data_IF_758610311483
#
_entry.id   IF_758610311483
#
_cell.length_a   1.000
_cell.length_b   1.000
_cell.length_c   1.000
_cell.angle_alpha   90.00
_cell.angle_beta   90.00
_cell.angle_gamma   90.00
#
_symmetry.space_group_name_H-M   'P 1'
#
loop_
_entity.id
_entity.type
_entity.pdbx_description
1 polymer ?
#
# COMPACT_ATOMS: atom_id res chain seq x y z
N UNK A 1 17.85 0.50 0.70
CA UNK A 1 16.89 -0.14 0.33
C UNK A 1 15.57 0.27 0.60
N UNK A 2 14.31 0.02 0.20
CA UNK A 2 12.86 0.69 0.16
C UNK A 2 12.52 -0.38 1.51
N UNK A 3 11.32 0.51 1.99
CA UNK A 3 10.26 -0.33 2.80
C UNK A 3 9.26 -0.64 2.24
N UNK A 4 8.88 -1.59 2.90
CA UNK A 4 7.23 -2.41 2.39
C UNK A 4 6.53 -1.95 3.46
N UNK A 5 5.03 -1.64 3.40
CA UNK A 5 4.01 -1.50 4.52
C UNK A 5 2.65 -1.53 3.46
N UNK A 6 1.53 -1.67 4.33
CA UNK A 6 0.25 -1.22 3.62
C UNK A 6 -0.55 -0.29 4.61
N UNK A 7 -1.30 -0.05 3.89
CA UNK A 7 -2.79 0.79 4.30
C UNK A 7 -3.99 0.53 4.82
N UNK A 8 -4.36 0.90 5.95
CA UNK A 8 -5.74 0.58 6.52
C UNK A 8 -6.70 1.77 5.80
N UNK A 9 -7.68 1.91 5.09
CA UNK A 9 -8.54 3.40 5.18
C UNK A 9 -9.12 3.46 6.14
N UNK A 10 -9.70 4.34 6.73
CA UNK A 10 -11.16 4.31 7.44
C UNK A 10 -12.25 4.34 6.69
N UNK A 11 -13.26 3.64 6.64
CA UNK A 11 -14.83 3.50 5.48
C UNK A 11 -15.69 4.93 6.14
N UNK A 12 -14.89 6.21 5.86
CA UNK A 12 -15.42 7.57 5.92
C UNK A 12 -16.36 8.42 4.72
N UNK A 13 -16.84 9.04 5.02
CA UNK A 13 -16.93 10.00 3.59
C UNK A 13 -15.89 10.89 3.31
N UNK A 14 -15.91 10.67 2.07
CA UNK A 14 -14.84 11.57 1.18
C UNK A 14 -14.03 12.43 1.92
N UNK A 15 -14.80 13.75 3.10
CA UNK A 15 -14.56 15.13 3.10
C UNK A 15 -14.43 14.52 4.87
N UNK A 16 -14.51 13.72 5.22
CA UNK A 16 -14.33 13.26 6.56
C UNK A 16 -13.22 13.78 7.07
N UNK A 17 -12.74 14.23 8.04
CA UNK A 17 -11.40 14.94 8.75
C UNK A 17 -10.73 13.44 9.72
N UNK A 18 -11.60 12.16 9.63
CA UNK A 18 -11.30 11.27 10.39
C UNK A 18 -11.05 10.00 9.48
N UNK A 19 -11.38 10.48 8.01
CA UNK A 19 -10.80 9.84 6.92
C UNK A 19 -9.11 9.77 7.02
N UNK A 20 -8.51 8.50 7.25
CA UNK A 20 -7.03 8.77 7.17
C UNK A 20 -6.57 7.24 6.82
N UNK A 21 -5.64 6.84 6.07
CA UNK A 21 -4.91 5.92 6.01
C UNK A 21 -4.29 5.34 7.17
N UNK A 22 -4.49 4.37 7.84
CA UNK A 22 -3.47 3.55 8.99
C UNK A 22 -2.83 2.81 8.90
N UNK A 23 -1.46 2.85 8.30
CA UNK A 23 0.24 2.31 7.92
C UNK A 23 0.39 1.23 8.82
N UNK A 24 0.51 -0.48 8.53
CA UNK A 24 1.19 -0.92 8.94
C UNK A 24 2.78 -1.99 8.45
N UNK A 25 3.63 -1.54 9.19
CA UNK A 25 5.46 -2.43 8.77
C UNK A 25 4.97 -3.06 8.11
N UNK A 26 5.43 -3.69 7.34
CA UNK A 26 6.12 -4.90 6.77
C UNK A 26 7.55 -5.62 6.80
N UNK A 27 8.15 -4.49 5.92
CA UNK A 27 9.62 -4.28 6.06
C UNK A 27 9.77 -3.06 6.03
N UNK A 28 11.08 -2.59 6.63
CA UNK A 28 11.97 -1.12 6.53
C UNK A 28 10.88 -0.21 7.40
N UNK A 29 10.48 0.96 7.02
CA UNK A 29 9.44 1.59 7.83
C UNK A 29 8.12 2.02 7.29
N UNK A 30 7.13 3.14 7.89
CA UNK A 30 5.91 3.06 7.33
C UNK A 30 6.02 4.87 6.69
N UNK A 31 5.58 5.59 5.89
CA UNK A 31 5.60 7.14 5.17
C UNK A 31 5.57 8.20 6.62
N UNK A 32 5.74 7.54 8.21
CA UNK A 32 5.98 8.48 8.96
C UNK A 32 7.30 8.67 9.21
N UNK A 33 8.31 7.36 8.57
CA UNK A 33 9.97 7.74 9.12
C UNK A 33 10.31 7.58 7.39
N UNK A 34 10.95 8.95 7.10
CA UNK A 34 11.89 8.95 6.16
C UNK A 34 13.08 8.29 6.17
N UNK A 35 13.47 8.34 7.06
CA UNK A 35 14.66 7.49 7.51
C UNK A 35 15.02 6.43 6.70
N UNK A 36 16.36 6.21 5.85
CA UNK A 36 16.48 4.55 5.03
C UNK A 36 15.99 3.49 5.73
N UNK A 37 15.70 2.50 5.16
CA UNK A 37 15.54 1.44 6.06
C UNK A 37 16.62 0.57 6.47
N UNK A 38 17.75 0.49 5.37
CA UNK A 38 18.97 -0.18 5.56
C UNK A 38 18.74 -1.73 5.35
N UNK A 39 19.10 -2.54 5.84
CA UNK A 39 19.27 -3.73 5.55
C UNK A 39 17.72 -4.05 6.02
N UNK A 40 16.69 -3.80 7.20
CA UNK A 40 15.71 -3.73 7.30
C UNK A 40 14.48 -3.88 5.90
N UNK A 41 14.73 -3.07 5.37
CA UNK A 41 14.24 -2.98 3.71
C UNK A 41 14.29 -4.20 2.63
N UNK A 42 13.81 -3.46 1.35
CA UNK A 42 13.80 -4.24 0.70
C UNK A 42 14.27 -3.55 -0.42
N UNK A 43 15.68 -4.32 -1.86
CA UNK A 43 15.77 -3.71 -2.60
C UNK A 43 15.62 -3.82 -3.68
N UNK A 44 15.68 -2.93 -4.65
CA UNK A 44 15.24 -2.64 -6.19
C UNK A 44 16.09 -4.17 -6.35
N UNK A 45 14.31 -4.67 -7.49
CA UNK A 45 14.68 -6.55 -7.98
C UNK A 45 14.81 -7.59 -7.04
N UNK A 46 14.71 -6.56 -5.59
CA UNK A 46 14.17 -8.08 -4.77
C UNK A 46 13.16 -8.43 -4.48
N UNK A 47 13.31 -10.07 -5.09
CA UNK A 47 11.84 -10.41 -5.26
C UNK A 47 11.45 -10.74 -3.73
N UNK A 48 9.73 -10.42 -3.47
CA UNK A 48 9.15 -10.91 -2.08
C UNK A 48 7.49 -11.04 -3.11
N UNK A 49 7.38 -11.64 -2.29
CA UNK A 49 5.24 -12.41 -2.43
C UNK A 49 4.23 -11.62 -1.42
N UNK A 50 3.25 -10.92 -1.85
CA UNK A 50 2.16 -11.08 -0.96
C UNK A 50 1.25 -11.96 -1.12
N UNK A 51 0.17 -12.25 -0.25
CA UNK A 51 -1.24 -13.02 -0.09
C UNK A 51 -2.30 -12.03 0.65
N UNK A 52 -3.07 -11.62 0.00
CA UNK A 52 -4.86 -11.10 0.61
C UNK A 52 -5.24 -12.05 0.02
N UNK A 53 -6.39 -12.77 1.44
CA UNK A 53 -7.47 -13.37 1.29
C UNK A 53 -8.34 -13.11 1.85
N UNK A 54 -9.68 -12.79 1.34
CA UNK A 54 -10.67 -12.44 2.70
C UNK A 54 -11.59 -13.49 2.44
N UNK A 55 -12.03 -13.93 3.58
CA UNK A 55 -12.79 -15.01 4.26
C UNK A 55 -13.27 -14.57 4.91
N UNK A 56 -15.13 -14.91 5.13
CA UNK A 56 -15.98 -14.62 5.83
C UNK A 56 -15.68 -12.75 6.23
N UNK A 57 -16.08 -12.06 6.65
CA UNK A 57 -15.67 -10.88 7.04
C UNK A 57 -13.80 -10.62 7.04
N UNK A 58 -13.19 -11.59 7.05
CA UNK A 58 -11.71 -11.26 7.87
C UNK A 58 -10.88 -11.18 6.44
N UNK A 59 -10.01 -10.01 6.43
CA UNK A 59 -8.96 -10.46 5.77
C UNK A 59 -7.77 -10.78 6.30
N UNK A 60 -6.75 -11.42 5.73
CA UNK A 60 -5.82 -12.01 6.12
C UNK A 60 -4.60 -11.99 4.92
N UNK A 61 -3.70 -10.89 5.81
CA UNK A 61 -2.68 -10.68 4.71
C UNK A 61 -1.16 -11.61 5.42
N UNK A 62 -0.74 -11.83 3.80
CA UNK A 62 0.44 -12.74 3.74
C UNK A 62 1.80 -11.68 3.60
N UNK A 63 2.91 -11.59 4.10
CA UNK A 63 3.84 -10.77 3.01
C UNK A 63 5.53 -11.57 3.91
N UNK A 64 5.93 -12.32 1.99
CA UNK A 64 7.07 -13.67 2.43
C UNK A 64 8.35 -13.07 1.19
N UNK A 65 9.46 -12.93 1.72
CA UNK A 65 10.81 -13.07 1.11
C UNK A 65 11.48 -14.14 1.22
N UNK A 66 12.88 -14.35 0.12
CA UNK A 66 14.18 -15.06 0.97
C UNK A 66 14.73 -14.37 2.17
N UNK A 67 15.03 -13.74 2.55
CA UNK A 67 15.20 -12.82 3.80
C UNK A 67 14.84 -12.19 4.67
N UNK A 68 13.90 -12.16 4.87
CA UNK A 68 12.81 -11.52 6.04
C UNK A 68 11.71 -12.43 6.40
N UNK A 69 11.70 -12.50 7.87
CA UNK A 69 10.78 -13.35 8.28
C UNK A 69 9.68 -12.66 7.65
N UNK A 70 8.35 -14.24 7.91
CA UNK A 70 7.03 -13.73 7.23
C UNK A 70 6.08 -12.86 7.91
N UNK A 71 5.59 -12.00 7.28
CA UNK A 71 4.76 -10.95 7.93
C UNK A 71 3.53 -11.45 7.75
N UNK A 72 2.58 -11.32 8.60
CA UNK A 72 1.21 -11.84 8.96
C UNK A 72 0.04 -10.73 9.41
N UNK A 73 -0.71 -10.63 8.64
CA UNK A 73 -2.27 -9.42 9.30
C UNK A 73 -3.45 -9.88 9.19
N UNK A 74 -4.33 -9.51 10.14
CA UNK A 74 -5.85 -9.90 9.96
C UNK A 74 -6.57 -9.07 10.28
N UNK A 75 -7.28 -8.80 9.66
CA UNK A 75 -8.03 -7.32 10.13
C UNK A 75 -9.41 -7.95 9.73
N UNK A 76 -10.39 -7.93 10.37
CA UNK A 76 -12.21 -7.88 10.81
C UNK A 76 -12.18 -6.49 9.60
N UNK A 77 -12.91 -6.90 8.42
CA UNK A 77 -13.35 -5.92 7.82
C UNK A 77 -14.91 -5.59 7.61
N UNK A 78 -15.52 -6.08 8.68
CA UNK A 78 -17.07 -6.05 9.19
C UNK A 78 -16.96 -5.31 10.20
N UNK A 79 -16.03 -4.86 11.27
CA UNK A 79 -15.81 -3.71 12.32
C UNK A 79 -14.92 -2.60 11.71
N UNK A 80 -14.82 -1.21 12.06
CA UNK A 80 -14.56 -0.56 12.55
C UNK A 80 -13.05 -0.33 12.92
N UNK A 81 -11.70 -0.28 12.02
CA UNK A 81 -10.37 -0.34 12.99
C UNK A 81 -10.24 0.03 13.94
N UNK A 82 -10.63 1.32 14.29
CA UNK A 82 -10.56 1.98 15.74
C UNK A 82 -11.80 2.31 15.99
N UNK A 83 -12.19 3.22 17.15
CA UNK A 83 -12.94 4.40 17.40
C UNK A 83 -13.78 5.70 16.78
N UNK A 84 -12.72 5.55 15.63
CA UNK A 84 -13.44 6.74 14.16
C UNK A 84 -13.72 6.21 13.11
N UNK A 85 -13.39 5.07 12.82
CA UNK A 85 -14.28 4.10 11.89
C UNK A 85 -15.64 4.15 12.01
N UNK A 86 -15.94 4.12 10.81
CA UNK A 86 -17.32 3.00 10.45
C UNK A 86 -17.50 2.05 11.54
N UNK A 87 -18.58 1.83 12.54
CA UNK A 87 -18.45 0.76 13.09
C UNK A 87 -18.94 -0.33 12.52
N UNK A 88 -19.14 -0.54 11.59
CA UNK A 88 -19.69 -1.75 10.71
C UNK A 88 -18.33 -1.82 9.37
N UNK A 89 -17.56 -1.13 9.75
CA UNK A 89 -16.32 -1.27 9.07
C UNK A 89 -16.34 -1.43 7.37
N UNK A 90 -16.57 -2.10 6.47
CA UNK A 90 -16.59 -2.33 5.08
C UNK A 90 -17.87 -3.30 4.75
N UNK A 91 -18.44 -3.79 5.94
CA UNK A 91 -19.37 -4.83 6.09
C UNK A 91 -20.42 -4.36 4.33
N UNK A 92 -21.07 -3.54 4.09
CA UNK A 92 -21.72 -2.73 3.16
C UNK A 92 -21.42 -2.91 1.90
N UNK A 93 -20.11 -2.80 1.73
CA UNK A 93 -19.33 -2.41 0.29
C UNK A 93 -18.92 -3.65 -0.27
N UNK A 94 -18.70 -3.47 -2.06
CA UNK A 94 -18.46 -3.95 -2.96
C UNK A 94 -17.19 -4.14 -3.21
N UNK A 95 -15.99 -4.83 -3.36
CA UNK A 95 -14.22 -5.12 -3.56
C UNK A 95 -14.49 -6.01 -4.61
N UNK A 96 -13.04 -5.49 -5.16
CA UNK A 96 -12.13 -5.89 -6.35
C UNK A 96 -11.03 -5.82 -5.82
N UNK A 97 -10.04 -6.72 -6.50
CA UNK A 97 -8.63 -6.57 -6.46
C UNK A 97 -8.38 -5.60 -7.64
N UNK A 98 -7.05 -5.01 -7.38
CA UNK A 98 -6.15 -4.37 -8.10
C UNK A 98 -4.92 -4.80 -7.91
N UNK A 99 -4.20 -4.93 -9.20
CA UNK A 99 -2.45 -5.14 -8.88
C UNK A 99 -1.94 -4.37 -10.63
N UNK A 100 -0.53 -4.24 -10.15
CA UNK A 100 0.07 -3.28 -10.82
C UNK A 100 0.97 -2.14 -9.99
N UNK A 101 1.76 -0.82 -10.70
CA UNK A 101 2.17 -0.01 -10.32
C UNK A 101 1.26 1.45 -10.29
N UNK A 102 0.54 1.43 -8.79
CA UNK A 102 0.37 2.98 -8.58
C UNK A 102 0.82 3.65 -8.26
N UNK A 103 1.42 4.82 -8.89
CA UNK A 103 2.20 5.86 -8.68
C UNK A 103 1.95 6.81 -7.10
N UNK A 104 2.55 6.63 -6.36
CA UNK A 104 1.73 7.64 -5.32
C UNK A 104 2.77 8.90 -5.07
N UNK A 105 3.91 9.26 -6.25
CA UNK A 105 4.29 10.22 -6.33
C UNK A 105 3.88 11.04 -7.43
N UNK A 106 3.14 12.88 -6.90
CA UNK A 106 1.99 13.36 -7.80
C UNK A 106 2.72 14.71 -7.78
N UNK A 107 2.35 15.10 -9.29
CA UNK A 107 3.29 16.47 -9.05
C UNK A 107 1.98 17.50 -8.35
N UNK A 108 1.05 17.48 -7.56
CA UNK A 108 0.67 18.16 -6.60
C UNK A 108 0.98 18.76 -5.67
N UNK A 109 0.77 19.90 -5.09
CA UNK A 109 1.38 20.06 -3.83
C UNK A 109 0.53 20.70 -2.80
N UNK A 110 -0.61 20.78 -3.37
CA UNK A 110 -2.05 21.67 -2.23
C UNK A 110 -2.65 20.36 -1.36
N UNK A 111 -2.31 18.88 -1.50
CA UNK A 111 -2.48 18.01 -0.54
C UNK A 111 -1.73 18.08 0.91
N UNK A 112 -1.66 17.46 2.48
CA UNK A 112 -0.56 17.59 3.05
C UNK A 112 0.13 16.80 2.90
N UNK A 113 -0.46 15.44 2.66
CA UNK A 113 0.24 13.79 2.50
C UNK A 113 0.13 13.64 1.34
N UNK A 114 -1.00 13.83 0.19
CA UNK A 114 -1.08 13.31 -1.13
C UNK A 114 -0.69 14.63 -2.17
N UNK A 115 0.15 15.57 -1.80
CA UNK A 115 0.51 16.23 -2.33
C UNK A 115 2.07 16.25 -2.71
N UNK A 116 2.81 15.36 -2.62
CA UNK A 116 4.31 15.30 -2.61
C UNK A 116 4.90 16.59 -3.97
N UNK A 117 4.30 17.08 -4.72
CA UNK A 117 5.42 18.13 -5.71
C UNK A 117 6.21 17.51 -6.85
N UNK A 118 5.89 16.18 -6.99
CA UNK A 118 7.06 15.09 -7.61
C UNK A 118 7.26 15.67 -9.20
N UNK A 119 8.55 15.69 -9.40
CA UNK A 119 9.12 16.39 -10.63
C UNK A 119 8.71 15.95 -12.13
N UNK A 120 7.43 15.41 -12.04
CA UNK A 120 6.86 14.39 -13.75
C UNK A 120 6.53 15.68 -14.51
N UNK A 121 6.59 15.46 -15.50
CA UNK A 121 5.84 16.22 -16.68
C UNK A 121 5.15 15.91 -17.21
N UNK A 122 4.48 14.97 -17.44
CA UNK A 122 3.40 14.42 -17.74
C UNK A 122 3.94 13.87 -19.51
N UNK A 123 4.59 14.26 -19.90
CA UNK A 123 5.34 13.39 -21.01
C UNK A 123 6.04 12.09 -20.52
N UNK A 124 6.00 10.98 -20.86
CA UNK A 124 6.60 9.75 -20.73
C UNK A 124 8.31 9.66 -21.12
N UNK A 125 8.36 10.16 -22.19
CA UNK A 125 9.80 10.30 -22.68
C UNK A 125 11.05 10.69 -21.68
N UNK A 126 10.17 11.69 -21.17
CA UNK A 126 10.96 13.09 -20.50
C UNK A 126 11.25 12.15 -19.48
N UNK A 127 10.12 11.85 -18.58
CA UNK A 127 10.01 11.45 -17.25
C UNK A 127 11.01 10.52 -17.10
N UNK A 128 10.60 9.10 -18.16
CA UNK A 128 11.22 7.88 -18.03
C UNK A 128 12.93 8.02 -18.33
N UNK A 129 13.27 9.47 -19.15
CA UNK A 129 15.18 9.34 -19.62
C UNK A 129 15.08 10.41 -17.72
N UNK A 130 14.41 10.69 -16.88
CA UNK A 130 14.87 11.44 -16.29
C UNK A 130 15.21 10.98 -14.34
N UNK A 131 14.16 9.85 -14.81
CA UNK A 131 13.56 8.62 -13.95
C UNK A 131 12.72 8.87 -13.08
N UNK A 132 11.75 9.88 -13.66
CA UNK A 132 10.59 10.12 -12.64
C UNK A 132 9.14 9.10 -12.75
N UNK A 133 9.97 7.90 -12.91
CA UNK A 133 8.72 6.47 -13.06
C UNK A 133 8.32 5.50 -12.19
N UNK A 134 7.42 4.83 -11.77
CA UNK A 134 7.70 3.41 -11.18
C UNK A 134 7.59 2.15 -12.22
N UNK A 135 8.32 1.41 -11.57
CA UNK A 135 8.36 0.17 -12.89
C UNK A 135 8.12 -1.13 -11.70
N UNK A 136 7.31 -2.01 -12.11
CA UNK A 136 7.25 -2.64 -11.29
C UNK A 136 7.02 -4.73 -11.87
N UNK A 137 7.83 -5.45 -11.78
CA UNK A 137 7.38 -6.39 -12.38
C UNK A 137 6.72 -7.76 -11.94
N UNK A 138 6.03 -8.31 -12.18
CA UNK A 138 5.28 -9.79 -11.21
C UNK A 138 5.49 -10.81 -12.25
N UNK A 139 6.47 -11.76 -11.52
CA UNK A 139 6.79 -13.39 -11.72
C UNK A 139 5.77 -14.08 -11.71
N UNK A 140 4.42 -13.84 -10.70
CA UNK A 140 3.14 -14.33 -10.92
C UNK A 140 2.61 -13.36 -10.20
N UNK A 141 1.27 -13.81 -10.65
CA UNK A 141 -0.11 -12.98 -10.06
C UNK A 141 -1.11 -13.61 -10.13
N UNK A 142 -2.08 -13.97 -9.22
CA UNK A 142 -3.01 -15.22 -9.36
C UNK A 142 -4.32 -14.39 -8.81
N UNK A 143 -5.29 -14.55 -9.12
CA UNK A 143 -6.86 -14.62 -8.31
C UNK A 143 -7.56 -15.69 -8.41
N UNK A 144 -7.45 -16.07 -7.17
CA UNK A 144 -8.66 -16.94 -6.53
C UNK A 144 -7.70 -18.43 -7.19
N UNK A 145 -6.41 -18.44 -6.69
CA UNK A 145 -6.09 -19.80 -7.32
C UNK A 145 -5.15 -20.11 -8.53
N UNK A 146 -6.61 -18.92 -9.71
CA UNK A 146 -6.39 -19.42 -10.96
C UNK A 146 -5.50 -18.47 -12.03
#
# INVERSE_FOLDING_TARGET
MGSVFWNYERNLEKNDPDRADIAYPVWGNTWENTAEPSDAGIALGEEFSYKIEVKDTTMYLTFSTKRHDTVTYEIDLAKGVDAKDNPNGYAKDAFYFKAGAYGQCSVQESHPVWGPGCEGTGDFAIDKKNGDYNSVTFSSLKLNGK
#
